data_IF_853601026437
#
_entry.id   IF_853601026437
#
_cell.length_a   1.000
_cell.length_b   1.000
_cell.length_c   1.000
_cell.angle_alpha   90.00
_cell.angle_beta   90.00
_cell.angle_gamma   90.00
#
_symmetry.space_group_name_H-M   'P 1'
#
loop_
_entity.id
_entity.type
_entity.pdbx_description
1 polymer ?
#
# COMPACT_ATOMS: atom_id res chain seq x y z
N UNK A 1 38.36 -6.49 -3.29
CA UNK A 1 37.62 -5.60 -3.41
C UNK A 1 36.44 -6.66 -3.15
N UNK A 2 36.63 -7.83 -2.85
CA UNK A 2 35.19 -8.79 -2.84
C UNK A 2 34.77 -8.43 -1.34
N UNK A 3 35.29 -8.30 -0.17
CA UNK A 3 34.71 -8.34 1.02
C UNK A 3 33.90 -6.79 1.20
N UNK A 4 34.65 -5.76 0.48
CA UNK A 4 34.42 -4.75 0.98
C UNK A 4 32.51 -4.15 0.14
N UNK A 5 32.91 -5.31 -1.29
CA UNK A 5 31.71 -5.01 -1.70
C UNK A 5 30.93 -5.99 -1.49
N UNK A 6 30.25 -6.76 -0.78
CA UNK A 6 29.39 -7.80 -0.22
C UNK A 6 29.53 -6.80 1.38
N UNK A 7 30.06 -6.52 2.08
CA UNK A 7 29.82 -5.00 3.30
C UNK A 7 28.94 -4.18 2.74
N UNK A 8 29.66 -3.37 1.09
CA UNK A 8 28.81 -1.88 0.89
C UNK A 8 27.30 -2.94 0.57
N UNK A 9 27.07 -3.88 -0.15
CA UNK A 9 25.83 -4.47 -0.45
C UNK A 9 24.75 -4.72 0.98
N UNK A 10 25.40 -5.39 1.29
CA UNK A 10 24.72 -5.36 2.90
C UNK A 10 24.03 -4.29 3.29
N UNK A 11 24.93 -3.09 3.80
CA UNK A 11 25.02 -2.05 4.58
C UNK A 11 23.14 -1.14 3.69
N UNK A 12 23.84 -1.78 2.08
CA UNK A 12 22.74 -0.77 1.26
C UNK A 12 21.06 -1.71 1.31
N UNK A 13 21.61 -2.98 1.60
CA UNK A 13 20.25 -3.85 1.62
C UNK A 13 19.33 -3.33 2.81
N UNK A 14 20.12 -3.66 4.05
CA UNK A 14 19.78 -3.19 5.35
C UNK A 14 19.22 -1.97 5.30
N UNK A 15 19.52 -0.74 4.77
CA UNK A 15 18.80 0.59 4.21
C UNK A 15 17.63 0.12 3.76
N UNK A 16 17.66 -0.45 2.68
CA UNK A 16 16.48 -0.54 1.56
C UNK A 16 15.34 -1.32 1.75
N UNK A 17 15.44 -1.93 2.86
CA UNK A 17 14.70 -2.80 3.96
C UNK A 17 14.26 -2.34 4.75
N UNK A 18 14.82 -1.62 5.86
CA UNK A 18 14.89 -0.58 6.90
C UNK A 18 14.03 -0.79 6.84
N UNK A 19 14.22 0.61 5.27
CA UNK A 19 13.45 1.84 5.20
C UNK A 19 12.05 1.56 4.56
N UNK A 20 11.61 0.39 3.87
CA UNK A 20 10.83 0.01 3.74
C UNK A 20 10.10 -0.44 4.79
N UNK A 21 10.50 -1.43 5.75
CA UNK A 21 9.86 -1.68 6.53
C UNK A 21 9.31 -0.37 7.49
N UNK A 22 9.95 0.77 7.84
CA UNK A 22 9.58 1.80 8.39
C UNK A 22 8.57 2.52 8.07
N UNK A 23 8.22 2.62 7.04
CA UNK A 23 6.89 3.15 6.81
C UNK A 23 5.37 2.89 6.88
N UNK A 24 5.94 0.82 7.34
CA UNK A 24 4.21 0.05 7.72
C UNK A 24 3.69 1.02 8.59
N UNK A 25 2.76 1.47 8.28
CA UNK A 25 1.42 1.87 9.25
C UNK A 25 0.78 0.83 9.88
N UNK A 26 0.86 0.45 11.01
CA UNK A 26 0.08 -0.67 12.10
C UNK A 26 -0.93 -0.35 11.94
N UNK A 27 -1.78 0.87 12.16
CA UNK A 27 -2.96 1.12 12.28
C UNK A 27 -3.88 1.43 11.20
N UNK A 28 -3.51 1.62 10.09
CA UNK A 28 -4.21 1.58 8.65
C UNK A 28 -3.97 -0.26 8.10
N UNK A 29 -3.16 -0.84 8.12
CA UNK A 29 -2.56 -2.32 8.05
C UNK A 29 -4.54 -2.84 9.19
N UNK A 30 -4.51 -2.41 10.13
CA UNK A 30 -5.67 -3.21 10.66
C UNK A 30 -7.03 -2.49 10.20
N UNK A 31 -7.21 -1.37 9.54
CA UNK A 31 -8.38 -1.21 9.06
C UNK A 31 -8.91 -1.63 7.51
N UNK A 32 -7.59 -1.84 7.30
CA UNK A 32 -7.50 -2.88 5.65
C UNK A 32 -7.51 -4.59 5.61
N UNK A 33 -7.83 -4.69 6.99
CA UNK A 33 -7.84 -6.23 7.30
C UNK A 33 -9.29 -6.92 7.01
N UNK A 34 -9.92 -5.72 7.47
CA UNK A 34 -11.56 -6.59 6.55
C UNK A 34 -11.46 -6.96 5.27
N UNK A 35 -10.62 -6.61 4.13
CA UNK A 35 -10.87 -7.48 2.98
C UNK A 35 -9.63 -8.02 2.67
N UNK A 36 -10.53 -8.89 3.21
CA UNK A 36 -10.05 -10.45 3.57
C UNK A 36 -9.54 -11.31 1.73
N UNK A 37 -10.84 -11.41 1.04
CA UNK A 37 -10.30 -12.10 -0.08
C UNK A 37 -9.17 -11.49 -0.85
N UNK A 38 -9.23 -9.97 -1.12
CA UNK A 38 -7.73 -9.46 -1.34
C UNK A 38 -6.84 -9.53 -1.26
N UNK A 39 -6.34 -9.31 0.45
CA UNK A 39 -5.35 -9.74 1.19
C UNK A 39 -5.01 -11.35 0.81
N UNK A 40 -6.35 -12.51 0.80
CA UNK A 40 -5.24 -13.92 0.99
C UNK A 40 -5.33 -14.13 -0.34
N UNK A 41 -5.90 -13.95 -1.39
CA UNK A 41 -5.82 -13.63 -2.76
C UNK A 41 -3.58 -12.70 -3.07
N UNK A 42 -3.69 -11.73 -2.60
CA UNK A 42 -2.40 -11.16 -2.69
C UNK A 42 -1.05 -12.38 -1.98
N UNK A 43 -1.74 -12.61 -0.71
CA UNK A 43 -0.46 -13.67 -0.08
C UNK A 43 0.23 -14.51 -0.49
N UNK A 44 -1.36 -15.63 -1.53
CA UNK A 44 -1.32 -16.20 -2.40
C UNK A 44 -0.46 -16.54 -3.32
N UNK A 45 -0.82 -15.66 -4.53
CA UNK A 45 -0.60 -14.58 -5.15
C UNK A 45 1.29 -14.81 -5.41
N UNK A 46 2.13 -13.75 -4.30
CA UNK A 46 3.00 -13.36 -3.99
C UNK A 46 4.14 -14.63 -3.08
N UNK A 47 3.63 -15.41 -2.17
CA UNK A 47 4.31 -16.38 -2.21
C UNK A 47 4.42 -18.02 -2.03
N UNK A 48 2.92 -18.40 -3.15
CA UNK A 48 3.07 -19.92 -3.72
C UNK A 48 3.04 -19.63 -5.16
N UNK A 49 2.07 -18.85 -5.86
CA UNK A 49 2.04 -18.82 -7.27
C UNK A 49 3.03 -18.50 -7.95
N UNK A 50 3.80 -16.92 -7.35
CA UNK A 50 4.94 -16.22 -8.15
C UNK A 50 6.07 -17.43 -8.00
N UNK A 51 6.43 -18.06 -6.60
CA UNK A 51 8.13 -18.66 -6.39
C UNK A 51 7.76 -20.18 -7.51
N UNK A 52 6.44 -20.80 -7.50
CA UNK A 52 5.86 -21.86 -8.10
C UNK A 52 6.86 -21.49 -9.29
N UNK A 53 5.95 -20.73 -10.12
CA UNK A 53 6.26 -20.04 -11.39
C UNK A 53 7.72 -19.72 -11.53
N UNK A 54 8.48 -19.22 -10.77
CA UNK A 54 10.05 -19.06 -10.83
C UNK A 54 10.73 -20.73 -10.41
N UNK A 55 10.33 -21.53 -9.96
CA UNK A 55 10.69 -22.80 -10.33
C UNK A 55 10.33 -23.74 -11.60
N UNK A 56 8.92 -23.58 -11.76
CA UNK A 56 8.25 -24.30 -13.20
C UNK A 56 10.07 -23.61 -14.24
N UNK A 57 9.83 -22.28 -14.37
CA UNK A 57 10.66 -21.75 -15.15
C UNK A 57 12.48 -22.62 -15.66
N UNK A 58 12.86 -22.25 -13.89
CA UNK A 58 14.10 -22.71 -13.33
C UNK A 58 14.20 -24.30 -14.19
N UNK A 59 12.95 -25.18 -13.81
CA UNK A 59 13.27 -26.75 -14.23
C UNK A 59 12.86 -26.90 -15.30
N UNK A 60 12.20 -26.35 -15.81
CA UNK A 60 11.66 -26.06 -17.59
C UNK A 60 12.71 -25.93 -18.46
N UNK A 61 13.33 -25.43 -17.92
CA UNK A 61 14.92 -24.51 -19.30
C UNK A 61 15.90 -24.81 -18.51
N UNK A 62 15.83 -25.75 -17.33
CA UNK A 62 17.52 -26.19 -17.25
C UNK A 62 18.47 -25.31 -16.65
N UNK A 63 18.16 -24.18 -15.63
CA UNK A 63 18.89 -22.78 -15.95
C UNK A 63 20.02 -23.07 -14.75
N UNK A 64 20.69 -22.81 -14.80
CA UNK A 64 21.73 -22.92 -14.36
C UNK A 64 21.90 -22.29 -12.65
N UNK A 65 22.82 -23.03 -12.09
CA UNK A 65 22.29 -22.66 -10.15
C UNK A 65 22.40 -21.27 -10.39
N UNK A 66 23.45 -20.30 -10.58
CA UNK A 66 23.71 -19.23 -10.56
C UNK A 66 22.21 -18.00 -11.16
N UNK A 67 21.67 -18.51 -12.36
CA UNK A 67 20.17 -17.88 -12.83
C UNK A 67 19.18 -18.54 -12.00
N UNK A 68 19.11 -19.53 -11.74
CA UNK A 68 17.67 -19.94 -10.94
C UNK A 68 17.47 -20.08 -9.75
N UNK A 69 18.91 -19.84 -8.78
CA UNK A 69 19.18 -19.59 -7.20
C UNK A 69 18.58 -18.63 -7.73
N UNK A 70 19.12 -16.81 -8.23
CA UNK A 70 18.85 -15.59 -8.46
C UNK A 70 17.65 -15.49 -8.65
N UNK A 71 17.07 -16.21 -9.81
CA UNK A 71 15.33 -16.13 -10.29
C UNK A 71 14.56 -16.15 -8.99
N UNK A 72 14.61 -17.66 -8.20
CA UNK A 72 14.04 -18.05 -7.09
C UNK A 72 14.02 -16.73 -6.01
N UNK A 73 14.91 -16.49 -5.72
CA UNK A 73 14.94 -15.29 -5.10
C UNK A 73 14.40 -14.04 -5.40
N UNK A 74 14.47 -13.51 -6.32
CA UNK A 74 13.01 -12.66 -7.30
C UNK A 74 11.89 -13.42 -6.71
N UNK A 75 11.26 -14.29 -7.35
CA UNK A 75 10.06 -14.62 -7.51
C UNK A 75 10.04 -14.95 -5.98
N UNK A 76 10.50 -14.87 -5.02
CA UNK A 76 10.15 -14.97 -3.85
C UNK A 76 10.55 -13.90 -2.91
N UNK A 77 10.57 -13.22 -3.39
CA UNK A 77 11.09 -11.76 -2.44
C UNK A 77 9.33 -11.01 -2.28
N UNK A 78 9.37 -9.98 -1.21
CA UNK A 78 8.03 -9.24 -0.97
C UNK A 78 7.83 -8.70 -1.89
N UNK A 79 6.83 -7.90 -1.95
CA UNK A 79 6.48 -6.13 -3.21
C UNK A 79 7.25 -5.55 -2.31
N UNK A 80 7.56 -4.69 -3.48
CA UNK A 80 8.64 -3.52 -2.70
C UNK A 80 8.11 -1.48 -3.07
N UNK A 81 8.59 -0.80 -2.37
CA UNK A 81 7.25 0.38 -2.30
C UNK A 81 7.24 0.99 -3.85
N UNK A 82 7.91 0.83 -4.75
CA UNK A 82 7.49 1.26 -5.91
C UNK A 82 5.96 0.31 -6.70
N UNK A 83 5.36 -0.75 -6.26
CA UNK A 83 4.11 -1.01 -6.48
C UNK A 83 3.20 0.02 -5.68
N UNK A 84 3.66 0.29 -4.76
CA UNK A 84 2.66 1.62 -4.47
C UNK A 84 2.21 2.56 -4.93
N UNK A 85 3.72 3.19 -6.05
CA UNK A 85 3.99 4.01 -6.66
C UNK A 85 3.28 4.27 -8.11
N UNK A 86 3.11 2.62 -8.29
CA UNK A 86 2.51 2.26 -9.72
C UNK A 86 1.11 2.30 -9.12
N UNK A 87 0.46 1.73 -8.33
CA UNK A 87 -0.80 1.69 -7.80
C UNK A 87 -1.14 3.69 -7.88
N UNK A 88 -0.33 4.13 -6.82
CA UNK A 88 -0.82 5.69 -6.93
C UNK A 88 -1.02 6.51 -8.06
N UNK A 89 0.24 6.07 -8.81
CA UNK A 89 -0.17 6.64 -10.42
C UNK A 89 -1.05 6.49 -11.12
N UNK A 90 -1.27 5.06 -11.00
CA UNK A 90 -2.69 4.74 -12.11
C UNK A 90 -3.59 4.75 -11.19
N UNK A 91 -3.69 5.54 -10.19
CA UNK A 91 -5.28 5.54 -9.01
C UNK A 91 -5.73 3.92 -9.40
N UNK A 92 -5.32 3.06 -8.40
CA UNK A 92 -5.69 1.86 -8.60
C UNK A 92 -6.06 1.69 -6.60
N UNK A 93 -5.98 1.24 -6.21
CA UNK A 93 -6.62 0.67 -4.54
C UNK A 93 -4.84 0.84 -4.13
N UNK A 94 -4.47 2.15 -3.74
CA UNK A 94 -3.62 2.47 -2.94
C UNK A 94 -3.24 2.14 -1.70
N UNK A 95 -4.46 1.94 -1.06
CA UNK A 95 -4.38 1.42 0.27
C UNK A 95 -4.19 0.23 0.49
N UNK A 96 -4.69 -0.65 -0.41
CA UNK A 96 -4.79 -2.29 -0.22
C UNK A 96 -3.33 -2.53 -0.92
N UNK A 97 -2.96 -2.06 -1.84
CA UNK A 97 -0.94 -1.80 -2.24
C UNK A 97 0.00 -1.95 -1.10
N UNK A 98 -0.77 -0.98 -0.19
CA UNK A 98 0.05 -0.67 0.89
C UNK A 98 0.18 -1.52 2.12
N UNK A 99 -0.79 -1.95 2.29
CA UNK A 99 -1.33 -2.88 3.01
C UNK A 99 -0.98 -3.78 2.67
N UNK A 100 -0.99 -4.74 1.61
CA UNK A 100 -0.64 -5.95 0.76
C UNK A 100 1.34 -5.81 0.67
N UNK A 101 1.67 -4.78 0.71
CA UNK A 101 3.28 -4.42 1.28
C UNK A 101 3.99 -4.77 2.30
N UNK A 102 3.05 -4.43 3.29
CA UNK A 102 3.03 -4.41 4.41
C UNK A 102 3.06 -5.92 5.47
N UNK A 103 2.10 -6.39 4.39
CA UNK A 103 1.80 -7.89 5.17
C UNK A 103 3.09 -8.79 4.49
N UNK A 104 2.90 -8.55 3.36
CA UNK A 104 4.34 -9.37 2.74
C UNK A 104 5.72 -9.19 3.00
N UNK A 105 5.92 -8.14 3.47
CA UNK A 105 7.06 -7.29 4.19
C UNK A 105 7.20 -8.57 5.42
N UNK A 106 6.40 -8.71 6.46
CA UNK A 106 6.54 -9.20 7.35
C UNK A 106 6.33 -11.27 7.11
N UNK A 107 5.77 -11.37 6.41
CA UNK A 107 5.71 -12.67 6.22
C UNK A 107 6.79 -13.12 5.41
N UNK A 108 7.58 -12.39 4.81
CA UNK A 108 8.86 -12.83 4.04
C UNK A 108 9.95 -12.89 4.79
N UNK A 109 10.29 -12.60 6.08
CA UNK A 109 11.18 -13.44 7.46
C UNK A 109 11.03 -14.50 6.96
N UNK A 110 9.96 -15.45 6.94
CA UNK A 110 9.96 -16.80 7.25
C UNK A 110 9.96 -17.54 5.52
N UNK A 111 8.97 -16.68 4.68
CA UNK A 111 8.41 -17.11 3.23
C UNK A 111 9.71 -17.08 2.22
N UNK A 112 10.15 -16.13 1.90
CA UNK A 112 11.52 -15.90 1.58
C UNK A 112 12.42 -16.95 1.70
N UNK A 113 13.07 -17.75 2.82
CA UNK A 113 13.54 -18.56 2.84
C UNK A 113 13.43 -20.10 3.31
N UNK A 114 12.08 -19.94 2.99
CA UNK A 114 11.10 -21.28 3.20
C UNK A 114 11.17 -21.99 1.71
N UNK A 115 10.72 -20.94 0.99
CA UNK A 115 10.83 -21.12 -1.21
C UNK A 115 11.86 -21.14 -1.32
N UNK A 116 12.95 -20.54 -1.00
CA UNK A 116 14.38 -20.83 -1.57
C UNK A 116 15.13 -21.67 -1.33
N UNK A 117 15.33 -22.66 0.05
CA UNK A 117 15.22 -23.44 0.25
C UNK A 117 14.70 -25.25 -0.06
N UNK A 118 13.22 -24.71 -0.28
CA UNK A 118 12.54 -25.46 -1.07
C UNK A 118 12.84 -25.95 -2.51
N UNK A 119 12.43 -24.78 -3.08
CA UNK A 119 12.59 -24.54 -4.46
C UNK A 119 13.88 -25.21 -5.52
N UNK A 120 15.06 -24.61 -4.17
CA UNK A 120 16.33 -24.72 -4.45
C UNK A 120 16.67 -26.09 -4.64
N UNK A 121 16.46 -26.79 -3.50
CA UNK A 121 16.41 -28.29 -3.18
C UNK A 121 15.57 -29.36 -4.35
N UNK A 122 14.94 -29.11 -4.73
CA UNK A 122 14.21 -29.36 -5.60
C UNK A 122 14.68 -29.78 -7.12
N UNK A 123 15.27 -28.49 -7.45
CA UNK A 123 15.53 -27.98 -8.76
C UNK A 123 16.81 -28.48 -8.74
N UNK A 124 17.71 -28.49 -7.86
CA UNK A 124 19.21 -29.00 -8.48
C UNK A 124 19.75 -30.32 -7.57
N UNK A 125 20.90 -30.52 -8.00
CA UNK A 125 21.43 -32.21 -7.65
C UNK A 125 22.10 -31.84 -6.34
N UNK A 126 22.06 -33.04 -5.10
CA UNK A 126 22.85 -32.18 -3.45
C UNK A 126 24.07 -31.97 -3.99
N UNK A 127 25.09 -32.49 -4.98
CA UNK A 127 26.50 -31.49 -5.50
C UNK A 127 26.26 -30.93 -5.24
N UNK A 128 24.97 -29.85 -6.19
CA UNK A 128 25.14 -28.37 -6.70
C UNK A 128 24.52 -27.65 -5.35
N UNK A 129 23.43 -28.65 -4.87
CA UNK A 129 23.16 -27.69 -3.39
C UNK A 129 24.21 -27.28 -2.85
N UNK A 130 24.88 -28.28 -2.34
CA UNK A 130 25.80 -28.40 -1.52
C UNK A 130 27.32 -27.52 -1.95
N UNK A 131 26.98 -27.42 -3.13
CA UNK A 131 28.45 -26.24 -3.38
C UNK A 131 28.16 -24.65 -3.40
N UNK A 132 26.52 -24.24 -3.01
CA UNK A 132 26.36 -22.99 -2.87
C UNK A 132 26.68 -22.79 -1.01
N UNK A 133 27.20 -21.20 -1.54
CA UNK A 133 27.54 -20.71 -0.10
C UNK A 133 26.00 -19.88 0.78
N UNK A 134 25.91 -21.63 1.62
CA UNK A 134 24.62 -21.03 2.60
C UNK A 134 24.93 -19.93 3.50
N UNK A 135 26.27 -20.19 3.76
CA UNK A 135 26.93 -18.77 4.89
C UNK A 135 26.08 -17.42 4.45
N UNK A 136 26.66 -17.39 3.13
CA UNK A 136 26.37 -16.11 2.38
C UNK A 136 25.05 -15.89 2.27
N UNK A 137 24.18 -16.52 1.78
CA UNK A 137 22.73 -16.68 1.83
C UNK A 137 22.08 -16.72 3.28
N UNK A 138 22.26 -17.15 4.12
CA UNK A 138 21.93 -17.42 5.40
C UNK A 138 22.09 -15.83 5.94
N UNK A 139 23.21 -15.32 5.64
CA UNK A 139 23.64 -13.82 6.33
C UNK A 139 22.67 -12.99 5.60
N UNK A 140 22.81 -12.69 4.35
CA UNK A 140 21.81 -12.05 3.50
C UNK A 140 20.61 -11.54 4.18
N UNK A 141 20.18 -13.67 4.22
CA UNK A 141 18.79 -13.32 5.29
C UNK A 141 18.34 -13.14 6.17
N UNK A 142 19.36 -12.77 7.29
CA UNK A 142 19.80 -12.48 8.70
C UNK A 142 19.57 -10.91 8.33
N UNK A 143 20.52 -10.12 7.63
CA UNK A 143 20.42 -8.87 7.24
C UNK A 143 18.77 -8.10 6.51
N UNK A 144 18.15 -8.87 5.65
CA UNK A 144 17.09 -8.69 5.52
C UNK A 144 15.61 -8.68 6.80
N UNK A 145 15.65 -9.64 7.44
CA UNK A 145 15.10 -9.73 9.01
C UNK A 145 15.47 -8.95 9.81
N UNK A 146 16.82 -8.72 9.71
CA UNK A 146 17.49 -7.56 11.11
C UNK A 146 16.65 -5.92 10.40
N UNK A 147 16.60 -5.71 9.25
CA UNK A 147 16.08 -4.84 8.36
C UNK A 147 14.63 -4.51 8.79
N UNK A 148 14.05 -5.11 8.20
CA UNK A 148 12.26 -5.50 8.36
C UNK A 148 12.04 -5.76 9.83
N UNK A 149 12.55 -6.16 10.85
CA UNK A 149 12.72 -6.20 12.57
C UNK A 149 12.10 -4.94 12.63
N UNK A 150 14.06 -3.96 12.85
CA UNK A 150 14.08 -3.11 13.37
C UNK A 150 13.68 -1.74 12.71
N UNK A 151 12.75 -1.98 10.96
CA UNK A 151 12.26 -0.36 10.69
C UNK A 151 10.62 -0.93 10.98
N UNK A 152 10.33 -1.75 11.71
CA UNK A 152 9.20 -2.28 11.82
C UNK A 152 8.80 -1.86 13.61
N UNK A 153 9.95 -2.03 14.38
CA UNK A 153 9.77 -1.50 15.52
C UNK A 153 10.09 -0.40 15.38
N UNK A 154 10.54 0.53 14.52
CA UNK A 154 10.92 2.18 14.60
C UNK A 154 9.55 2.44 14.41
N UNK A 155 8.97 2.05 13.27
CA UNK A 155 7.44 2.73 12.89
C UNK A 155 6.62 2.51 14.23
N UNK A 156 6.53 1.47 14.85
CA UNK A 156 5.90 1.15 15.99
C UNK A 156 5.97 2.37 17.16
N UNK A 157 6.88 2.64 17.00
CA UNK A 157 7.50 3.34 18.86
C UNK A 157 7.96 4.75 18.38
N UNK A 158 8.35 5.22 17.13
CA UNK A 158 8.29 7.03 16.43
C UNK A 158 7.30 7.39 16.22
N UNK A 159 6.44 6.93 15.51
CA UNK A 159 4.89 6.99 15.15
C UNK A 159 5.21 8.76 14.48
N UNK A 160 6.14 8.88 13.71
CA UNK A 160 6.38 10.26 13.49
C UNK A 160 6.07 10.12 11.84
N UNK A 161 4.90 10.77 10.78
CA UNK A 161 4.97 10.70 9.41
C UNK A 161 6.69 11.55 9.31
N UNK A 162 7.29 12.44 9.79
CA UNK A 162 8.62 12.46 9.01
C UNK A 162 9.68 12.07 8.67
N UNK A 163 9.52 11.04 9.88
CA UNK A 163 10.56 9.82 10.12
C UNK A 163 10.11 8.68 9.19
N UNK A 164 9.14 8.29 8.98
CA UNK A 164 8.54 6.97 8.15
C UNK A 164 8.95 7.93 6.45
N UNK A 165 8.79 9.08 6.33
CA UNK A 165 9.19 9.74 4.83
C UNK A 165 10.55 9.67 4.67
N UNK A 166 11.19 10.03 5.84
CA UNK A 166 12.94 10.24 5.64
C UNK A 166 13.57 8.84 5.37
N UNK A 167 12.59 7.58 6.06
CA UNK A 167 13.04 6.37 6.17
C UNK A 167 13.32 5.78 4.37
N UNK A 168 11.72 6.13 4.00
CA UNK A 168 11.20 5.56 3.02
C UNK A 168 12.21 6.16 1.76
N UNK A 169 12.56 7.03 2.05
CA UNK A 169 13.80 8.25 0.98
C UNK A 169 15.00 7.53 0.96
N UNK A 170 15.30 7.29 2.45
CA UNK A 170 16.81 6.54 2.44
C UNK A 170 16.65 5.32 1.96
N UNK A 171 15.63 4.62 2.27
CA UNK A 171 15.76 3.34 1.24
C UNK A 171 15.34 3.26 -0.55
N UNK A 172 15.11 3.63 -0.50
CA UNK A 172 14.81 3.91 -2.23
C UNK A 172 16.17 4.28 -2.91
N UNK A 173 16.34 5.63 -2.41
CA UNK A 173 17.85 5.58 -2.46
C UNK A 173 19.39 4.54 -2.04
N UNK A 174 18.84 3.62 -1.31
CA UNK A 174 19.81 2.54 -0.84
C UNK A 174 19.46 1.08 -2.35
N UNK A 175 18.47 1.20 -2.29
CA UNK A 175 18.09 0.26 -3.68
C UNK A 175 18.32 1.16 -5.03
N UNK A 176 18.04 2.27 -5.47
CA UNK A 176 18.59 2.98 -6.74
C UNK A 176 20.50 1.95 -6.45
N UNK A 177 20.96 2.74 -5.53
CA UNK A 177 22.59 2.62 -4.78
C UNK A 177 22.47 1.02 -5.56
N UNK A 178 22.08 0.35 -4.78
CA UNK A 178 22.41 -1.32 -4.56
C UNK A 178 22.51 -1.35 -6.23
N UNK A 179 21.63 -1.26 -7.14
CA UNK A 179 20.77 -1.15 -8.48
C UNK A 179 22.38 -1.11 -9.12
N UNK A 180 22.51 -0.35 -9.18
CA UNK A 180 23.70 0.94 -9.86
C UNK A 180 25.43 0.39 -9.28
N UNK A 181 25.49 0.01 -7.86
CA UNK A 181 26.06 -0.44 -7.70
C UNK A 181 26.73 -2.08 -8.29
N UNK A 182 25.57 -3.15 -8.30
CA UNK A 182 25.68 -4.32 -9.06
C UNK A 182 26.17 -4.28 -10.10
N UNK A 183 25.78 -2.74 -11.03
CA UNK A 183 26.33 -2.85 -12.73
C UNK A 183 27.62 -2.84 -12.45
N UNK A 184 27.87 -1.67 -12.04
CA UNK A 184 29.71 -1.39 -11.52
C UNK A 184 29.86 -2.48 -11.23
N UNK A 185 29.93 -4.03 -10.02
CA UNK A 185 30.82 -4.63 -9.75
C UNK A 185 30.82 -5.73 -10.26
N UNK A 186 29.70 -5.89 -11.58
CA UNK A 186 29.38 -6.87 -12.42
C UNK A 186 30.39 -6.23 -13.81
N UNK A 187 30.34 -5.18 -14.14
CA UNK A 187 31.15 -4.55 -15.45
C UNK A 187 32.88 -4.88 -14.96
N UNK A 188 32.93 -5.14 -13.68
CA UNK A 188 34.45 -5.00 -13.63
C UNK A 188 34.84 -6.60 -13.43
N UNK A 189 34.12 -7.32 -14.01
CA UNK A 189 34.63 -8.82 -14.49
C UNK A 189 34.86 -9.00 -15.93
N UNK A 190 35.97 -9.15 -16.12
CA UNK A 190 36.29 -8.92 -17.12
C UNK A 190 36.00 -10.32 -18.73
N UNK A 191 35.55 -10.94 -18.36
CA UNK A 191 35.06 -12.22 -18.93
C UNK A 191 33.31 -12.48 -19.10
N UNK A 192 32.61 -11.98 -18.60
CA UNK A 192 31.05 -11.90 -18.96
C UNK A 192 30.38 -10.78 -19.11
N UNK A 193 30.01 -10.88 -20.46
CA UNK A 193 29.27 -9.33 -21.10
C UNK A 193 27.60 -9.94 -20.36
N UNK A 194 27.52 -8.76 -19.11
CA UNK A 194 25.86 -9.06 -18.97
C UNK A 194 25.07 -9.03 -19.47
N UNK A 195 24.95 -8.46 -20.96
CA UNK A 195 23.60 -8.52 -21.99
C UNK A 195 24.24 -9.61 -23.07
N UNK A 196 25.06 -10.62 -22.79
CA UNK A 196 25.41 -11.55 -23.48
C UNK A 196 25.29 -13.07 -23.03
N UNK A 197 23.50 -12.72 -23.09
CA UNK A 197 23.24 -14.02 -22.50
C UNK A 197 22.39 -14.83 -23.56
N UNK A 198 21.87 -16.13 -23.22
CA UNK A 198 21.27 -16.99 -24.34
C UNK A 198 20.08 -16.56 -24.04
N UNK A 199 19.25 -16.78 -25.37
CA UNK A 199 17.80 -16.35 -25.53
C UNK A 199 16.94 -16.74 -24.56
N UNK A 200 16.94 -17.94 -24.04
CA UNK A 200 16.48 -18.85 -22.69
C UNK A 200 16.34 -17.87 -21.32
N UNK A 201 17.48 -17.42 -20.96
CA UNK A 201 17.90 -16.41 -20.11
C UNK A 201 16.28 -15.45 -19.81
N UNK A 202 16.74 -14.85 -21.25
CA UNK A 202 15.05 -13.55 -21.39
C UNK A 202 14.14 -13.75 -21.15
N UNK A 203 13.92 -15.42 -21.63
CA UNK A 203 12.49 -15.56 -21.67
C UNK A 203 12.50 -15.97 -20.43
N UNK A 204 13.38 -17.00 -19.66
CA UNK A 204 13.37 -17.77 -18.39
C UNK A 204 12.80 -16.88 -17.10
N UNK A 205 13.70 -15.49 -17.33
CA UNK A 205 13.71 -14.36 -16.50
C UNK A 205 12.70 -13.37 -16.97
N UNK A 206 12.00 -13.18 -17.89
CA UNK A 206 10.80 -12.61 -17.96
C UNK A 206 9.70 -12.89 -18.05
N UNK A 207 9.44 -14.68 -18.19
CA UNK A 207 8.03 -15.44 -17.95
C UNK A 207 7.48 -15.43 -16.69
N UNK A 208 8.04 -15.32 -15.76
CA UNK A 208 7.36 -15.43 -14.19
C UNK A 208 6.21 -14.02 -13.91
N UNK A 209 7.13 -12.81 -14.78
CA UNK A 209 6.44 -11.80 -14.19
C UNK A 209 5.01 -11.43 -15.51
N UNK A 210 5.64 -11.82 -17.13
CA UNK A 210 4.29 -11.53 -17.52
C UNK A 210 3.13 -13.09 -17.38
N UNK A 211 3.44 -14.30 -17.05
CA UNK A 211 2.45 -15.66 -16.39
C UNK A 211 2.07 -15.19 -15.37
N UNK A 212 3.01 -14.40 -14.01
CA UNK A 212 2.17 -13.77 -12.77
C UNK A 212 1.22 -13.12 -12.83
N UNK A 213 1.42 -11.73 -14.02
CA UNK A 213 0.62 -10.67 -14.14
C UNK A 213 -0.67 -11.77 -14.59
N UNK A 214 -0.88 -11.96 -15.57
CA UNK A 214 -2.03 -12.55 -16.04
C UNK A 214 -2.83 -13.74 -15.03
N UNK A 215 -1.80 -14.19 -14.57
CA UNK A 215 -2.44 -15.02 -13.40
C UNK A 215 -3.18 -14.30 -12.27
N UNK A 216 -2.71 -13.32 -11.66
CA UNK A 216 -2.73 -12.88 -10.53
C UNK A 216 -4.56 -11.89 -11.14
N UNK A 217 -4.28 -11.24 -12.57
CA UNK A 217 -5.20 -10.49 -12.91
C UNK A 217 -6.41 -11.81 -13.42
N UNK A 218 -6.43 -12.87 -13.40
CA UNK A 218 -7.22 -13.85 -13.44
C UNK A 218 -8.01 -13.74 -11.89
N UNK A 219 -7.20 -14.57 -10.73
CA UNK A 219 -7.41 -15.02 -9.76
C UNK A 219 -8.19 -13.40 -8.54
N UNK A 220 -7.66 -12.65 -9.03
CA UNK A 220 -8.65 -11.25 -8.57
C UNK A 220 -9.43 -11.23 -9.22
N UNK A 221 -9.76 -11.29 -10.48
CA UNK A 221 -11.10 -11.07 -11.17
C UNK A 221 -12.44 -12.72 -10.60
N UNK A 222 -11.70 -13.54 -10.48
CA UNK A 222 -12.04 -15.02 -10.03
C UNK A 222 -12.86 -14.59 -8.56
N UNK A 223 -11.98 -13.89 -7.94
CA UNK A 223 -12.53 -13.64 -6.19
C UNK A 223 -13.73 -12.73 -6.22
N UNK A 224 -13.92 -12.29 -7.42
CA UNK A 224 -14.97 -10.99 -7.48
C UNK A 224 -14.35 -9.84 -6.46
N UNK A 225 -13.19 -9.80 -6.94
CA UNK A 225 -12.57 -8.63 -6.05
C UNK A 225 -13.14 -7.13 -7.01
N UNK A 226 -13.05 -5.85 -6.48
CA UNK A 226 -13.62 -4.36 -6.97
C UNK A 226 -12.52 -4.07 -8.54
N UNK A 227 -12.64 -3.80 -9.24
CA UNK A 227 -11.63 -3.42 -10.36
C UNK A 227 -10.19 -2.46 -9.74
N UNK A 228 -10.43 -1.50 -9.08
CA UNK A 228 -9.05 -1.26 -8.51
C UNK A 228 -8.22 -1.96 -7.62
N UNK A 229 -8.79 -2.75 -6.79
CA UNK A 229 -8.58 -3.72 -6.03
C UNK A 229 -7.85 -4.85 -7.35
N UNK A 230 -8.24 -5.09 -8.28
CA UNK A 230 -7.72 -6.09 -8.80
C UNK A 230 -6.38 -5.45 -9.89
N UNK A 231 -6.26 -4.45 -10.28
CA UNK A 231 -4.90 -3.79 -10.05
C UNK A 231 -4.06 -4.00 -9.27
N UNK A 232 -4.56 -3.60 -8.02
CA UNK A 232 -3.36 -3.38 -7.00
C UNK A 232 -2.62 -4.38 -6.64
N UNK A 233 -3.44 -5.95 -6.69
CA UNK A 233 -3.37 -7.29 -6.55
C UNK A 233 -2.32 -7.72 -7.42
N UNK A 234 -2.28 -7.23 -8.36
CA UNK A 234 -1.97 -7.60 -9.55
C UNK A 234 -0.28 -7.21 -9.51
N UNK A 235 -0.23 -5.41 -9.28
CA UNK A 235 0.61 -4.74 -9.03
C UNK A 235 1.79 -5.25 -8.19
N UNK A 236 0.80 -5.51 -6.83
CA UNK A 236 1.54 -6.26 -5.84
C UNK A 236 2.35 -7.34 -6.04
N UNK A 237 1.82 -8.16 -6.93
CA UNK A 237 2.57 -9.44 -6.96
C UNK A 237 3.52 -9.88 -7.76
N UNK A 238 3.42 -8.71 -8.92
CA UNK A 238 4.23 -8.74 -9.75
C UNK A 238 5.48 -7.70 -9.72
N UNK A 239 5.13 -7.01 -8.81
CA UNK A 239 6.79 -5.67 -8.50
C UNK A 239 7.42 -6.59 -7.49
N UNK A 240 8.77 -7.06 -7.99
CA UNK A 240 9.48 -7.57 -6.74
C UNK A 240 10.14 -6.73 -6.30
N UNK A 241 11.11 -6.70 -5.41
CA UNK A 241 12.19 -6.29 -4.80
C UNK A 241 13.24 -6.83 -5.29
N UNK A 242 13.82 -6.43 -6.32
CA UNK A 242 15.02 -7.00 -7.46
C UNK A 242 16.21 -6.38 -6.40
N UNK A 243 15.95 -5.57 -5.47
CA UNK A 243 17.36 -5.18 -4.49
C UNK A 243 17.77 -6.26 -3.64
N UNK A 244 16.80 -6.72 -2.56
CA UNK A 244 17.14 -8.68 -2.38
C UNK A 244 17.78 -8.89 -3.14
N UNK A 245 17.16 -9.65 -4.01
CA UNK A 245 17.79 -10.82 -4.97
C UNK A 245 19.60 -9.83 -5.32
N UNK A 246 19.22 -8.97 -5.85
CA UNK A 246 21.24 -8.22 -6.14
C UNK A 246 21.97 -8.46 -5.53
N UNK A 247 21.17 -8.03 -3.73
CA UNK A 247 22.75 -8.21 -3.02
C UNK A 247 22.79 -9.67 -2.17
N UNK A 248 21.52 -10.50 -2.89
CA UNK A 248 21.66 -12.16 -2.61
C UNK A 248 23.08 -12.74 -3.41
N UNK A 249 22.93 -11.92 -4.77
CA UNK A 249 23.59 -12.00 -6.47
C UNK A 249 25.14 -12.00 -5.80
N UNK A 250 25.42 -10.88 -5.12
CA UNK A 250 27.06 -10.16 -4.52
C UNK A 250 27.22 -10.68 -3.53
N UNK A 251 26.48 -11.62 -2.91
CA UNK A 251 27.07 -12.16 -1.80
C UNK A 251 27.59 -13.68 -2.30
N UNK A 252 26.51 -13.87 -2.22
CA UNK A 252 26.31 -15.46 -3.27
C UNK A 252 27.63 -16.00 -4.24
N UNK A 253 27.39 -15.28 -5.05
CA UNK A 253 28.21 -15.89 -6.27
C UNK A 253 29.81 -15.09 -6.54
N UNK A 254 30.53 -15.08 -7.03
CA UNK A 254 31.65 -14.53 -7.66
C UNK A 254 32.15 -14.73 -8.96
N UNK A 255 33.59 -13.77 -9.77
CA UNK A 255 33.73 -14.36 -10.87
C UNK A 255 33.25 -13.97 -11.81
N UNK A 256 32.90 -14.89 -12.85
CA UNK A 256 31.72 -15.17 -13.62
C UNK A 256 30.16 -15.20 -13.99
N UNK A 257 29.98 -16.00 -12.96
CA UNK A 257 28.94 -16.14 -12.04
C UNK A 257 28.38 -15.15 -11.35
N UNK A 258 28.95 -14.38 -10.83
CA UNK A 258 28.15 -12.84 -10.38
C UNK A 258 27.69 -12.17 -11.06
N UNK A 259 27.95 -12.04 -12.68
CA UNK A 259 27.67 -11.07 -14.03
C UNK A 259 26.80 -11.97 -14.51
N UNK A 260 26.30 -13.02 -14.28
CA UNK A 260 25.53 -13.70 -14.92
C UNK A 260 24.19 -13.96 -14.12
N UNK A 261 24.77 -14.09 -12.59
CA UNK A 261 23.78 -13.62 -11.46
C UNK A 261 23.05 -12.36 -11.17
N UNK A 262 23.80 -11.30 -11.19
CA UNK A 262 23.46 -9.70 -11.25
C UNK A 262 22.46 -9.84 -12.49
N UNK A 263 22.57 -10.40 -13.46
CA UNK A 263 21.99 -10.10 -15.15
C UNK A 263 20.29 -10.41 -14.42
N UNK A 264 19.83 -11.03 -13.75
CA UNK A 264 18.42 -11.45 -13.63
C UNK A 264 17.75 -10.90 -12.34
N UNK A 265 18.14 -10.16 -11.75
CA UNK A 265 17.58 -9.37 -11.32
C UNK A 265 17.18 -7.99 -11.45
N UNK A 266 18.56 -7.66 -12.58
CA UNK A 266 18.66 -6.22 -13.48
C UNK A 266 17.21 -6.34 -14.57
N UNK A 267 17.56 -7.24 -15.39
CA UNK A 267 16.70 -7.86 -16.31
C UNK A 267 14.86 -7.83 -16.14
N UNK A 268 14.88 -8.51 -14.89
CA UNK A 268 13.81 -8.55 -14.56
C UNK A 268 12.98 -7.25 -14.06
N UNK A 269 13.82 -6.50 -12.87
CA UNK A 269 13.17 -5.14 -13.05
C UNK A 269 13.17 -4.40 -14.03
N UNK A 270 13.61 -4.57 -15.30
CA UNK A 270 13.13 -4.14 -16.67
C UNK A 270 11.94 -4.54 -16.95
N UNK A 271 11.70 -5.95 -17.12
CA UNK A 271 10.51 -6.38 -17.44
C UNK A 271 9.11 -5.76 -16.57
N UNK A 272 9.30 -5.68 -15.03
CA UNK A 272 8.34 -5.67 -14.25
C UNK A 272 8.05 -4.03 -14.84
N UNK A 273 9.08 -3.25 -14.89
CA UNK A 273 8.57 -2.15 -15.15
C UNK A 273 7.87 -1.86 -16.39
N UNK A 274 8.46 -2.39 -17.60
CA UNK A 274 7.64 -2.87 -18.88
C UNK A 274 6.23 -3.10 -18.50
N UNK A 275 6.18 -4.39 -18.56
CA UNK A 275 4.81 -5.26 -18.54
C UNK A 275 4.13 -4.59 -17.29
N UNK A 276 4.26 -3.65 -16.60
CA UNK A 276 3.46 -3.51 -15.01
C UNK A 276 2.82 -1.87 -15.63
N UNK A 277 4.06 -1.31 -16.82
CA UNK A 277 3.27 0.08 -17.42
C UNK A 277 2.35 -0.34 -18.64
N UNK A 278 2.74 -1.30 -19.41
CA UNK A 278 1.56 -1.81 -20.28
C UNK A 278 0.52 -2.10 -19.87
N UNK A 279 0.39 -2.99 -18.72
CA UNK A 279 -0.88 -3.26 -17.66
C UNK A 279 -1.62 -2.57 -17.27
N UNK A 280 -0.85 -1.08 -16.18
CA UNK A 280 -1.96 -0.30 -16.03
C UNK A 280 -2.27 0.44 -16.99
N UNK A 281 -1.45 0.80 -18.20
CA UNK A 281 -2.05 1.21 -19.29
C UNK A 281 -3.71 0.66 -19.64
N UNK A 282 -3.55 -0.64 -19.74
CA UNK A 282 -4.76 -1.10 -20.08
C UNK A 282 -5.65 -1.36 -19.44
N UNK A 283 -5.53 -1.33 -18.16
CA UNK A 283 -6.37 -1.42 -16.79
C UNK A 283 -6.64 0.13 -16.63
N UNK A 284 -5.98 1.28 -17.12
CA UNK A 284 -6.74 2.14 -17.15
C UNK A 284 -7.94 2.51 -17.99
N UNK A 285 -7.17 2.18 -19.27
CA UNK A 285 -8.36 2.91 -20.50
C UNK A 285 -9.57 1.27 -20.67
N UNK A 286 -9.42 0.37 -19.91
CA UNK A 286 -10.53 -0.69 -19.55
C UNK A 286 -11.60 -0.18 -18.27
N UNK A 287 -11.07 0.88 -17.75
CA UNK A 287 -12.20 1.61 -16.79
C UNK A 287 -11.92 0.88 -15.34
N UNK A 288 -10.96 0.16 -15.19
CA UNK A 288 -10.31 -0.88 -14.04
C UNK A 288 -9.98 0.06 -12.64
N UNK A 289 -9.10 1.27 -13.53
CA UNK A 289 -8.92 2.27 -12.33
C UNK A 289 -9.89 2.97 -11.79
N UNK A 290 -9.73 4.05 -10.94
CA UNK A 290 -10.71 5.05 -10.24
C UNK A 290 -10.41 6.24 -11.57
N UNK A 291 -9.18 6.22 -12.12
CA UNK A 291 -9.51 7.24 -13.10
C UNK A 291 -10.08 7.30 -14.05
N UNK A 292 -10.91 8.22 -14.83
CA UNK A 292 -11.53 8.46 -16.20
C UNK A 292 -10.73 8.04 -17.46
N UNK A 293 -11.54 7.25 -17.83
CA UNK A 293 -10.85 7.10 -18.86
C UNK A 293 -10.43 7.53 -20.20
N UNK A 294 -11.45 8.69 -20.64
CA UNK A 294 -11.30 10.05 -21.55
C UNK A 294 -10.00 11.16 -20.93
N UNK A 295 -9.63 11.05 -19.56
CA UNK A 295 -8.56 11.62 -19.12
C UNK A 295 -7.58 11.48 -20.26
N UNK A 296 -6.47 12.48 -19.96
CA UNK A 296 -4.78 12.79 -20.22
C UNK A 296 -3.95 12.12 -19.50
N UNK A 297 -3.27 11.76 -19.91
CA UNK A 297 -2.51 10.56 -19.05
C UNK A 297 -1.44 11.44 -18.08
N UNK A 298 -1.09 12.70 -18.54
CA UNK A 298 -0.64 13.64 -17.65
C UNK A 298 -1.41 13.83 -16.76
N UNK A 299 -2.86 13.90 -16.78
CA UNK A 299 -3.76 14.75 -15.51
C UNK A 299 -3.93 13.53 -14.66
N UNK A 300 -3.57 12.09 -15.07
CA UNK A 300 -3.67 10.71 -14.35
C UNK A 300 -3.35 10.64 -13.50
N UNK A 301 -1.69 10.67 -14.01
CA UNK A 301 -0.34 10.52 -13.15
C UNK A 301 -0.32 11.69 -11.97
N UNK A 302 -0.56 13.11 -12.19
CA UNK A 302 -0.24 13.97 -11.80
C UNK A 302 -1.76 14.37 -10.67
N UNK A 303 -2.59 13.43 -10.84
CA UNK A 303 -3.87 14.14 -9.66
C UNK A 303 -4.30 12.17 -9.00
N UNK A 304 -4.39 12.48 -7.86
CA UNK A 304 -4.81 11.47 -7.02
C UNK A 304 -6.53 11.59 -6.33
N UNK A 305 -7.41 10.76 -7.39
CA UNK A 305 -8.58 10.58 -7.62
C UNK A 305 -9.55 9.99 -6.47
N UNK A 306 -8.54 9.78 -5.44
CA UNK A 306 -8.92 8.79 -4.37
C UNK A 306 -9.18 10.18 -3.05
N UNK A 307 -8.40 10.88 -3.48
CA UNK A 307 -8.57 12.00 -1.79
C UNK A 307 -9.68 13.16 -2.98
N UNK A 308 -9.84 13.10 -4.18
CA UNK A 308 -10.77 13.88 -4.99
C UNK A 308 -12.26 13.23 -4.69
N UNK A 309 -13.04 12.24 -4.72
CA UNK A 309 -13.48 11.40 -4.52
C UNK A 309 -14.03 11.71 -2.56
N UNK A 310 -13.10 11.73 -1.76
CA UNK A 310 -13.41 11.70 -0.22
C UNK A 310 -13.71 13.70 -0.05
N UNK A 311 -12.96 13.98 -1.06
CA UNK A 311 -13.24 15.86 -0.78
C UNK A 311 -14.75 15.81 -0.84
N UNK A 312 -15.02 15.23 -2.54
CA UNK A 312 -16.10 15.54 -3.08
C UNK A 312 -17.54 14.71 -2.19
N UNK A 313 -17.58 13.41 -1.95
CA UNK A 313 -18.26 13.01 -0.37
C UNK A 313 -18.46 13.99 0.56
N UNK A 314 -16.77 14.71 1.19
CA UNK A 314 -17.82 15.46 2.51
C UNK A 314 -18.32 16.67 2.20
N UNK A 315 -17.79 17.25 0.90
CA UNK A 315 -18.55 18.44 0.46
C UNK A 315 -20.03 18.31 0.55
N UNK A 316 -20.21 17.25 0.08
CA UNK A 316 -22.08 16.66 -0.47
C UNK A 316 -22.83 16.34 0.79
N UNK A 317 -21.82 15.56 1.89
CA UNK A 317 -22.31 15.41 3.30
C UNK A 317 -22.74 16.67 3.81
N UNK A 318 -21.96 17.69 4.44
CA UNK A 318 -21.75 18.88 4.36
C UNK A 318 -23.00 19.98 3.30
N UNK A 319 -23.34 20.32 2.22
CA UNK A 319 -24.19 20.24 1.46
C UNK A 319 -25.93 19.40 1.73
N UNK A 320 -25.56 18.20 2.00
CA UNK A 320 -27.17 17.79 2.69
C UNK A 320 -27.23 17.86 4.03
N UNK A 321 -26.23 18.58 5.15
CA UNK A 321 -26.67 18.76 6.53
C UNK A 321 -27.21 20.56 6.33
N UNK A 322 -26.51 20.88 5.29
CA UNK A 322 -26.68 22.65 5.69
C UNK A 322 -28.32 22.64 4.57
N UNK A 323 -28.82 21.87 3.56
CA UNK A 323 -29.53 21.91 1.98
C UNK A 323 -30.77 21.34 3.20
N UNK A 324 -31.48 21.57 3.82
CA UNK A 324 -32.47 21.46 4.42
C UNK A 324 -33.53 22.74 4.77
N UNK A 325 -34.42 23.49 3.69
CA UNK A 325 -35.03 24.74 3.93
C UNK A 325 -36.38 23.99 4.86
N UNK A 326 -35.97 24.18 5.81
CA UNK A 326 -36.98 24.36 7.13
C UNK A 326 -37.50 25.88 6.75
N UNK A 327 -38.99 26.00 5.85
CA UNK A 327 -39.74 27.02 6.03
C UNK A 327 -40.26 27.64 7.26
N UNK A 328 -39.66 28.47 7.82
CA UNK A 328 -40.46 28.98 9.17
C UNK A 328 -39.15 29.33 10.47
N UNK A 329 -39.08 30.64 10.55
CA UNK A 329 -38.74 31.35 11.92
C UNK A 329 -37.04 31.78 12.31
N UNK A 330 -36.82 32.53 12.28
CA UNK A 330 -35.01 32.91 12.73
C UNK A 330 -34.81 32.02 14.06
N UNK A 331 -33.88 31.55 14.48
CA UNK A 331 -32.74 31.88 15.04
C UNK A 331 -31.55 31.15 14.41
N UNK A 332 -30.32 31.79 14.64
CA UNK A 332 -29.27 31.60 14.45
C UNK A 332 -28.62 30.64 15.33
N UNK A 333 -28.34 29.04 15.07
CA UNK A 333 -27.48 28.24 15.71
C UNK A 333 -26.30 28.11 15.40
N UNK A 334 -25.20 28.29 16.41
CA UNK A 334 -23.73 28.31 15.90
C UNK A 334 -23.84 26.88 16.02
N UNK A 335 -23.34 25.71 14.60
CA UNK A 335 -22.97 24.22 14.91
C UNK A 335 -21.10 24.47 15.47
N UNK A 336 -21.15 23.55 16.34
CA UNK A 336 -19.41 23.83 16.41
C UNK A 336 -19.49 22.44 15.81
N UNK A 337 -18.54 22.60 14.48
CA UNK A 337 -17.70 21.54 13.84
C UNK A 337 -16.69 21.16 14.64
N UNK A 338 -16.58 19.68 15.37
CA UNK A 338 -15.18 18.83 15.88
C UNK A 338 -14.67 18.92 14.97
N UNK A 339 -13.50 19.25 14.46
CA UNK A 339 -12.92 18.41 13.42
C UNK A 339 -11.41 17.98 14.22
N UNK A 340 -11.38 16.74 14.81
CA UNK A 340 -10.40 16.09 14.89
C UNK A 340 -9.46 15.19 14.34
N UNK A 341 -9.28 16.05 13.22
CA UNK A 341 -7.82 15.30 12.80
C UNK A 341 -6.91 16.43 11.94
N UNK A 342 -5.77 16.70 12.86
CA UNK A 342 -4.14 17.79 12.20
C UNK A 342 -4.33 18.04 10.68
N UNK A 343 -4.95 18.87 10.04
CA UNK A 343 -4.59 19.14 8.95
C UNK A 343 -3.95 20.82 8.92
N UNK A 344 -2.44 21.09 8.87
CA UNK A 344 -2.29 22.48 8.55
C UNK A 344 -2.23 23.08 7.12
N UNK A 345 -3.03 23.98 7.42
CA UNK A 345 -3.53 24.98 5.90
C UNK A 345 -2.64 25.78 6.39
N UNK A 346 -1.01 26.02 5.06
CA UNK A 346 -0.34 27.45 5.04
C UNK A 346 -1.61 28.36 4.88
N UNK A 347 -1.11 29.63 5.65
CA UNK A 347 -1.76 30.42 5.69
C UNK A 347 -1.48 31.22 4.09
N UNK A 348 -2.47 31.40 2.97
CA UNK A 348 -2.18 32.08 1.70
C UNK A 348 -3.05 33.48 1.95
N UNK A 349 -2.69 34.39 2.10
CA UNK A 349 -3.20 35.66 2.56
C UNK A 349 -4.56 36.13 2.00
N UNK A 350 -4.96 36.56 3.25
CA UNK A 350 -6.52 37.33 3.38
C UNK A 350 -6.58 38.26 3.40
N UNK A 351 -5.21 39.08 2.76
CA UNK A 351 -4.70 41.05 2.85
C UNK A 351 -5.74 41.62 1.37
N UNK A 352 -6.44 41.57 1.47
CA UNK A 352 -7.49 42.17 0.27
C UNK A 352 -9.07 42.01 0.57
N UNK A 353 -9.68 42.03 1.48
CA UNK A 353 -10.92 42.54 1.12
C UNK A 353 -11.76 42.75 2.42
N UNK A 354 -11.18 43.89 2.94
CA UNK A 354 -12.41 44.93 3.94
C UNK A 354 -11.47 46.61 3.91
N UNK A 355 -11.80 47.45 2.66
CA UNK A 355 -12.04 48.75 2.81
C UNK A 355 -13.69 49.06 2.16
N UNK A 356 -14.12 49.54 3.87
CA UNK A 356 -15.13 50.52 3.63
C UNK A 356 -16.31 50.19 4.87
N UNK A 357 -15.76 51.16 5.71
CA UNK A 357 -16.98 51.90 6.03
C UNK A 357 -17.83 51.80 7.34
N UNK A 358 -17.32 52.87 8.48
CA UNK A 358 -17.74 53.63 8.83
C UNK A 358 -18.28 54.00 10.31
N UNK A 359 -17.25 54.94 11.03
CA UNK A 359 -17.78 55.86 12.40
C UNK A 359 -18.63 55.28 13.38
N UNK A 360 -18.18 54.64 14.78
CA UNK A 360 -18.42 55.90 15.75
C UNK A 360 -18.42 55.47 17.08
N UNK A 361 -16.65 56.46 17.64
CA UNK A 361 -16.47 56.81 19.20
C UNK A 361 -16.37 55.83 20.33
N UNK A 362 -15.51 56.20 21.11
CA UNK A 362 -14.79 55.84 21.66
C UNK A 362 -14.59 55.95 23.51
N UNK A 363 -14.64 54.91 24.25
CA UNK A 363 -13.85 55.02 25.58
C UNK A 363 -13.15 54.02 26.30
N UNK A 364 -12.02 54.87 26.14
CA UNK A 364 -10.77 54.19 27.38
C UNK A 364 -10.69 53.05 28.61
N UNK A 365 -9.70 53.29 29.34
CA UNK A 365 -8.61 51.81 29.44
C UNK A 365 -8.48 51.13 30.25
N UNK A 366 -7.71 49.67 30.51
CA UNK A 366 -6.79 49.45 31.31
C UNK A 366 -7.24 48.14 32.78
N UNK A 367 -6.37 47.55 32.46
CA UNK A 367 -5.57 46.76 33.58
C UNK A 367 -5.49 45.41 33.69
N UNK A 368 -4.07 45.12 33.24
CA UNK A 368 -3.43 43.62 33.65
C UNK A 368 -3.81 42.98 34.89
N UNK A 369 -3.98 41.90 34.91
CA UNK A 369 -2.79 41.15 35.82
C UNK A 369 -2.88 39.89 36.28
N UNK A 370 -2.25 38.98 35.44
CA UNK A 370 -2.07 37.38 36.33
C UNK A 370 -3.06 36.93 37.66
N UNK A 371 -3.10 35.66 37.91
CA UNK A 371 -2.91 34.92 38.97
C UNK A 371 -3.69 33.59 38.91
N UNK A 372 -2.51 32.11 38.99
CA UNK A 372 -2.76 30.91 38.99
C UNK A 372 -4.01 30.57 40.13
N UNK A 373 -4.13 29.34 39.77
CA UNK A 373 -4.75 28.31 40.55
C UNK A 373 -4.01 26.93 40.42
N UNK A 374 -3.87 26.21 41.26
CA UNK A 374 -3.29 25.06 41.35
C UNK A 374 -4.32 23.90 41.59
N UNK A 375 -3.78 22.57 41.17
CA UNK A 375 -4.21 21.34 40.75
C UNK A 375 -4.43 20.67 42.69
N UNK A 376 -5.49 20.01 42.52
CA UNK A 376 -5.69 18.99 44.02
C UNK A 376 -5.78 17.66 43.00
N UNK A 377 -4.92 16.53 43.31
CA UNK A 377 -5.08 15.09 42.88
C UNK A 377 -6.29 14.21 44.28
N UNK A 378 -7.15 13.46 43.61
CA UNK A 378 -7.34 12.53 45.02
C UNK A 378 -7.75 10.96 43.99
N UNK A 379 -6.82 9.72 44.62
CA UNK A 379 -6.72 8.91 44.17
C UNK A 379 -7.78 7.97 44.85
N UNK A 380 -8.59 6.81 44.83
CA UNK A 380 -8.80 5.86 45.77
C UNK A 380 -10.00 4.88 45.06
N UNK A 381 -9.63 3.76 44.55
CA UNK A 381 -10.67 2.41 44.72
C UNK A 381 -11.82 2.05 44.66
N UNK A 382 -12.25 1.54 44.36
CA UNK A 382 -12.77 0.20 44.57
C UNK A 382 -13.57 -0.60 43.53
N UNK A 383 -13.72 -1.87 42.67
CA UNK A 383 -14.67 -3.20 42.61
C UNK A 383 -16.01 -2.88 41.54
N UNK A 384 -16.18 -4.02 40.79
CA UNK A 384 -17.32 -4.36 40.00
C UNK A 384 -17.71 -4.84 38.97
N UNK A 385 -17.14 -5.51 38.63
CA UNK A 385 -18.02 -6.74 37.17
C UNK A 385 -19.04 -5.90 36.50
N UNK A 386 -19.21 -6.78 35.51
CA UNK A 386 -20.30 -7.66 34.67
C UNK A 386 -21.06 -6.81 33.06
N UNK A 387 -20.59 -7.12 32.41
CA UNK A 387 -21.57 -7.42 30.86
C UNK A 387 -22.27 -6.04 30.01
N UNK A 388 -21.84 -6.12 29.04
CA UNK A 388 -22.83 -5.82 27.17
C UNK A 388 -23.36 -4.02 27.36
N UNK A 389 -22.08 -3.48 26.70
CA UNK A 389 -22.34 -1.98 25.93
C UNK A 389 -22.85 -2.90 24.37
N UNK A 390 -24.45 -2.54 24.82
CA UNK A 390 -25.60 -1.77 23.95
C UNK A 390 -25.35 -0.60 23.69
N UNK A 391 -25.83 0.01 22.75
CA UNK A 391 -25.69 0.87 22.55
C UNK A 391 -26.66 2.05 23.40
N UNK A 392 -26.58 3.22 23.86
CA UNK A 392 -27.58 4.56 24.94
C UNK A 392 -27.40 5.77 24.08
N UNK A 393 -28.31 6.07 22.87
CA UNK A 393 -28.41 6.99 22.57
C UNK A 393 -29.54 8.05 23.79
N UNK A 394 -28.91 9.19 24.29
CA UNK A 394 -29.75 10.07 25.25
C UNK A 394 -30.27 11.10 24.33
N UNK A 395 -31.72 11.11 24.83
CA UNK A 395 -32.89 11.46 24.46
C UNK A 395 -33.19 12.80 25.70
N UNK A 396 -33.07 13.91 26.07
CA UNK A 396 -33.65 14.83 26.78
C UNK A 396 -35.04 15.02 26.69
N UNK A 397 -35.81 15.00 27.37
CA UNK A 397 -37.15 14.77 27.85
C UNK A 397 -37.56 17.03 27.37
N UNK A 398 -38.75 17.08 27.10
CA UNK A 398 -39.64 17.68 27.30
C UNK A 398 -40.94 17.38 27.61
N UNK A 399 -41.40 18.18 28.60
CA UNK A 399 -42.57 17.83 29.55
C UNK A 399 -43.70 17.90 28.70
N UNK A 400 -44.61 17.13 29.12
CA UNK A 400 -45.97 17.17 28.76
C UNK A 400 -47.11 17.71 29.52
N UNK A 401 -48.24 18.70 29.07
CA UNK A 401 -48.99 18.69 29.87
C UNK A 401 -50.21 18.76 28.86
N UNK A 402 -51.30 18.30 29.89
CA UNK A 402 -52.51 17.72 29.00
C UNK A 402 -53.43 18.07 28.78
N UNK A 403 -53.89 17.88 27.54
CA UNK A 403 -55.81 17.71 27.81
C UNK A 403 -56.27 16.95 26.45
N UNK A 404 -57.11 16.17 26.49
CA UNK A 404 -58.68 16.02 26.35
C UNK A 404 -58.83 15.43 24.56
N UNK A 405 -59.84 14.61 24.56
CA UNK A 405 -61.27 13.80 23.88
C UNK A 405 -61.33 13.96 22.06
N UNK A 406 -61.14 12.53 22.40
CA UNK A 406 -62.53 12.21 21.46
C UNK A 406 -62.13 11.79 19.80
N UNK A 407 -62.86 9.99 19.96
CA UNK A 407 -63.09 9.51 18.65
C UNK A 407 -63.52 10.09 17.21
N UNK A 408 -62.87 9.18 16.12
CA UNK A 408 -63.89 8.23 15.48
C UNK A 408 -62.78 8.11 14.10
N UNK A 409 -63.14 6.38 13.88
CA UNK A 409 -63.07 5.40 12.46
C UNK A 409 -64.46 5.84 12.00
N UNK A 410 -64.75 4.99 10.43
CA UNK A 410 -64.84 4.06 10.07
C UNK A 410 -63.81 4.00 8.70
N UNK A 411 -63.10 3.34 8.14
CA UNK A 411 -63.87 1.94 7.40
C UNK A 411 -63.78 2.29 5.89
N UNK A 412 -63.00 1.63 4.80
CA UNK A 412 -63.00 0.53 4.42
C UNK A 412 -63.78 1.16 2.79
N UNK A 413 -62.73 0.55 2.03
CA UNK A 413 -62.78 -0.20 0.12
C UNK A 413 -62.59 1.24 -0.96
N UNK A 414 -61.92 0.87 -2.06
CA UNK A 414 -62.18 -0.51 -2.73
C UNK A 414 -61.43 0.05 -4.00
N UNK A 415 -60.42 -1.01 -4.86
CA UNK A 415 -59.89 -1.46 -6.01
C UNK A 415 -61.07 -1.36 -6.84
N UNK A 416 -60.46 -1.31 -8.36
CA UNK A 416 -59.85 -1.89 -8.70
C UNK A 416 -59.16 -1.33 -10.09
N UNK A 417 -58.14 -2.23 -10.96
CA UNK A 417 -57.50 -1.69 -12.05
C UNK A 417 -58.47 -2.31 -12.63
N UNK A 418 -58.22 -1.74 -14.24
CA UNK A 418 -58.76 -2.12 -15.45
C UNK A 418 -57.09 -2.87 -16.68
N UNK A 419 -57.37 -3.42 -16.70
CA UNK A 419 -56.26 -4.39 -18.25
C UNK A 419 -57.29 -3.79 -19.35
N UNK A 420 -56.99 -3.86 -20.72
CA UNK A 420 -56.66 -4.18 -22.12
C UNK A 420 -55.81 -3.27 -22.76
N UNK A 421 -54.33 -3.97 -23.75
CA UNK A 421 -55.02 -4.71 -24.48
C UNK A 421 -54.79 -4.12 -25.88
N UNK A 422 -53.62 -4.11 -26.90
CA UNK A 422 -53.79 -4.34 -27.83
C UNK A 422 -52.19 -4.24 -28.36
N UNK A 423 -51.59 -5.37 -29.30
CA UNK A 423 -51.05 -5.79 -30.24
C UNK A 423 -51.53 -4.69 -31.71
N UNK A 424 -50.89 -4.51 -32.25
CA UNK A 424 -50.17 -5.22 -33.80
C UNK A 424 -49.64 -3.70 -34.67
N UNK A 425 -48.23 -3.97 -35.60
CA UNK A 425 -47.89 -5.11 -36.10
C UNK A 425 -46.38 -4.42 -36.25
#
# INVERSE_FOLDING_TARGET
MTVLSEVFSSILLFCLVFGMSATVDMKQLKKQLRNRNALLTGISLQFVILPFLGFLVVSALNLDAPLGITLLVVTSSPGGSYSNWWCSMFNADLALSVTMTAISTVLSTIMLPANLVLYATTSYSNDVVKSLDWTALFLSLVVVIGGISSGLICSATVRSPKFNLMANKVGNIAGILLVTFSVVVSSTGHDAELWSQPAIFYIGVGAPCLIGLSIATWMASYFRLEKPERVAVAVECCYQNTGIATSVAITMFKGAELSTAIGVPLFYGICEAFFLGVYCLICWKSGWTKAPVDENICVVIATSYEVKEMMEHDHDAIEVVLGSPSTGGGHQDLIFASTDEGYQIDEVSLESLSKTDDSSSPDNPGRRLSEDFPIEDNEDEEEGNRRSQGKKYAVLGMSDNSNGVDDRQPAVSGAPIPADGKQID
#
